data_IF_638571397903
#
_entry.id   IF_638571397903
#
_cell.length_a   1.000
_cell.length_b   1.000
_cell.length_c   1.000
_cell.angle_alpha   90.00
_cell.angle_beta   90.00
_cell.angle_gamma   90.00
#
_symmetry.space_group_name_H-M   'P 1'
#
loop_
_entity.id
_entity.type
_entity.pdbx_description
1 polymer ?
#
# COMPACT_ATOMS: atom_id res chain seq x y z
N UNK A 1 41.88 -0.43 -44.48
CA UNK A 1 41.87 0.50 -43.28
C UNK A 1 40.69 0.07 -41.98
N UNK A 2 41.35 0.20 -41.41
CA UNK A 2 40.41 -0.41 -40.39
C UNK A 2 40.20 0.50 -39.14
N UNK A 3 38.76 1.33 -38.48
CA UNK A 3 38.76 2.16 -37.64
C UNK A 3 38.61 1.18 -36.90
N UNK A 4 39.62 1.72 -35.50
CA UNK A 4 39.55 1.31 -34.37
C UNK A 4 38.26 2.25 -33.39
N UNK A 5 37.25 1.26 -32.89
CA UNK A 5 36.54 2.32 -32.25
C UNK A 5 37.19 1.91 -30.58
N UNK A 6 37.38 3.89 -30.23
CA UNK A 6 37.80 3.61 -28.84
C UNK A 6 36.79 3.29 -28.04
N UNK A 7 37.27 2.38 -26.89
CA UNK A 7 36.58 2.15 -25.59
C UNK A 7 36.63 3.39 -25.07
N UNK A 8 35.25 4.05 -24.32
CA UNK A 8 34.90 5.24 -23.91
C UNK A 8 35.48 4.53 -22.54
N UNK A 9 35.96 5.59 -21.64
CA UNK A 9 37.08 5.19 -20.22
C UNK A 9 35.69 5.35 -19.54
N UNK A 10 34.70 3.74 -19.08
CA UNK A 10 34.07 4.16 -17.94
C UNK A 10 35.11 4.03 -16.55
N UNK A 11 35.36 5.30 -16.25
CA UNK A 11 35.79 5.67 -15.11
C UNK A 11 34.43 5.61 -13.80
N UNK A 12 34.57 4.82 -13.33
CA UNK A 12 33.93 3.77 -12.22
C UNK A 12 34.35 4.87 -10.91
N UNK A 13 33.90 5.80 -10.59
CA UNK A 13 34.15 6.51 -9.38
C UNK A 13 34.62 5.81 -8.34
N UNK A 14 36.00 6.35 -7.77
CA UNK A 14 36.50 5.65 -6.31
C UNK A 14 36.12 5.53 -5.52
N UNK A 15 34.97 4.39 -5.18
CA UNK A 15 34.39 4.16 -3.94
C UNK A 15 34.99 3.95 -2.50
N UNK A 16 34.89 5.05 -2.29
CA UNK A 16 35.90 5.07 -0.78
C UNK A 16 35.29 3.64 0.08
N UNK A 17 35.76 2.99 0.55
CA UNK A 17 36.13 1.56 1.22
C UNK A 17 35.23 1.38 2.40
N UNK A 18 34.90 2.91 3.27
CA UNK A 18 34.17 2.77 4.71
C UNK A 18 32.94 2.98 4.38
N UNK A 19 32.19 2.99 3.11
CA UNK A 19 30.95 2.83 3.14
C UNK A 19 30.04 2.82 1.64
N UNK A 20 29.53 1.20 1.53
CA UNK A 20 29.37 1.03 -0.03
C UNK A 20 28.29 1.87 -0.57
N UNK A 21 28.45 2.26 -1.71
CA UNK A 21 27.22 2.88 -2.40
C UNK A 21 25.60 1.92 -2.55
N UNK A 22 24.55 1.99 -2.06
CA UNK A 22 23.52 1.61 -2.49
C UNK A 22 22.32 2.03 -3.29
N UNK A 23 22.01 1.22 -3.66
CA UNK A 23 20.94 1.50 -4.73
C UNK A 23 19.34 0.63 -4.54
N UNK A 24 18.60 1.48 -4.53
CA UNK A 24 17.32 0.92 -4.21
C UNK A 24 16.63 0.69 -5.78
N UNK A 25 16.01 0.34 -6.09
CA UNK A 25 15.21 -0.90 -7.33
C UNK A 25 13.82 -0.61 -6.75
N UNK A 26 12.90 -0.15 -6.67
CA UNK A 26 11.01 -0.01 -5.82
C UNK A 26 10.72 -0.18 -7.46
N UNK A 27 9.41 -1.23 -6.87
CA UNK A 27 7.92 -1.68 -7.61
C UNK A 27 7.14 -1.40 -6.65
N UNK A 28 5.93 -0.91 -7.68
CA UNK A 28 4.97 -1.12 -6.89
C UNK A 28 4.06 -2.17 -7.90
N UNK A 29 3.48 -3.22 -7.21
CA UNK A 29 2.46 -3.67 -7.99
C UNK A 29 1.13 -3.85 -7.62
N UNK A 30 0.50 -3.90 -8.29
CA UNK A 30 -1.30 -4.20 -8.23
C UNK A 30 -1.37 -5.23 -7.96
N UNK A 31 -1.49 -6.30 -6.73
CA UNK A 31 -1.52 -7.78 -6.79
C UNK A 31 -2.75 -8.13 -7.18
N UNK A 32 -3.36 -7.60 -8.19
CA UNK A 32 -4.59 -7.98 -8.96
C UNK A 32 -4.23 -8.52 -10.27
N UNK A 33 -3.29 -9.53 -10.01
CA UNK A 33 -2.90 -10.36 -11.50
C UNK A 33 -3.51 -11.61 -10.64
N UNK A 34 -4.76 -11.87 -11.92
CA UNK A 34 -5.87 -13.27 -12.06
C UNK A 34 -7.38 -13.32 -11.83
N UNK A 35 -7.74 -12.62 -12.96
CA UNK A 35 -8.97 -13.81 -13.47
C UNK A 35 -10.37 -13.75 -12.64
N UNK A 36 -10.73 -12.49 -11.99
CA UNK A 36 -12.07 -12.67 -11.76
C UNK A 36 -12.67 -11.68 -13.31
N UNK A 37 -13.07 -12.67 -14.21
CA UNK A 37 -13.83 -12.79 -15.10
C UNK A 37 -15.26 -12.30 -15.12
N UNK A 38 -15.46 -10.92 -13.94
CA UNK A 38 -16.24 -9.76 -13.89
C UNK A 38 -16.62 -9.19 -15.00
N UNK A 39 -17.57 -8.95 -15.53
CA UNK A 39 -18.28 -8.01 -16.81
C UNK A 39 -18.46 -6.93 -16.38
N UNK A 40 -18.33 -6.51 -15.48
CA UNK A 40 -18.46 -4.81 -14.76
C UNK A 40 -16.66 -4.73 -14.33
N UNK A 41 -16.54 -3.54 -15.19
CA UNK A 41 -15.47 -3.03 -14.57
C UNK A 41 -15.53 -2.21 -12.92
N UNK A 42 -14.71 -3.28 -12.36
CA UNK A 42 -14.80 -2.86 -10.91
C UNK A 42 -13.54 -1.35 -10.57
N UNK A 43 -13.58 -0.81 -10.22
CA UNK A 43 -13.14 0.79 -9.82
C UNK A 43 -11.77 0.13 -8.97
N UNK A 44 -12.04 -0.61 -8.50
CA UNK A 44 -10.62 -1.76 -7.70
C UNK A 44 -10.09 -2.47 -8.64
N UNK A 45 -9.98 -2.44 -10.01
CA UNK A 45 -8.96 -3.23 -10.72
C UNK A 45 -8.59 -1.82 -11.52
N UNK A 46 -8.53 -1.23 -11.13
CA UNK A 46 -7.67 0.28 -11.76
C UNK A 46 -6.18 -0.30 -11.61
N UNK A 47 -5.75 -0.95 -12.93
CA UNK A 47 -4.42 -1.12 -13.60
C UNK A 47 -3.20 -0.40 -12.73
N UNK A 48 -3.67 1.18 -12.09
CA UNK A 48 -2.72 2.16 -11.76
C UNK A 48 -2.67 2.40 -10.38
N UNK A 49 -2.09 1.85 -9.56
CA UNK A 49 -1.42 2.10 -7.83
C UNK A 49 -1.19 3.68 -8.02
N UNK A 50 -1.90 4.03 -6.59
CA UNK A 50 -2.06 5.81 -6.37
C UNK A 50 -0.77 6.49 -5.55
N UNK A 51 0.40 5.31 -5.18
CA UNK A 51 1.53 5.82 -4.15
C UNK A 51 2.05 7.14 -5.31
N UNK A 52 2.15 7.89 -3.82
CA UNK A 52 2.56 9.15 -4.23
C UNK A 52 3.70 9.56 -3.12
N UNK A 53 3.86 8.56 -2.00
CA UNK A 53 5.24 8.42 -1.42
C UNK A 53 5.68 7.46 -0.55
N UNK A 54 6.84 7.35 -0.78
CA UNK A 54 7.75 5.73 -0.36
C UNK A 54 9.09 6.36 0.65
N UNK A 55 9.02 5.44 1.70
CA UNK A 55 10.02 5.34 2.40
C UNK A 55 10.28 4.29 2.58
N UNK A 56 12.07 4.04 2.56
CA UNK A 56 12.99 2.56 2.55
C UNK A 56 13.22 2.91 4.29
N UNK A 57 12.87 1.73 4.75
CA UNK A 57 13.34 1.32 6.12
C UNK A 57 14.41 0.45 5.85
N UNK A 58 15.63 0.68 6.59
CA UNK A 58 16.63 0.09 6.89
C UNK A 58 17.03 -0.39 8.34
N UNK A 59 17.17 -2.08 8.39
CA UNK A 59 17.24 -2.79 9.60
C UNK A 59 18.41 -3.43 9.61
N UNK A 60 19.25 -3.48 10.52
CA UNK A 60 20.70 -3.68 10.78
C UNK A 60 20.45 -5.28 11.34
N UNK A 61 21.24 -6.50 11.32
CA UNK A 61 21.09 -7.22 12.27
C UNK A 61 22.24 -7.06 13.46
N UNK A 62 21.64 -7.85 14.26
CA UNK A 62 21.62 -7.46 15.71
C UNK A 62 21.65 -8.89 16.27
N UNK A 63 22.60 -9.83 16.12
CA UNK A 63 22.09 -10.98 17.06
C UNK A 63 21.11 -11.89 16.39
N UNK A 64 20.34 -12.12 16.48
CA UNK A 64 18.89 -13.20 16.16
C UNK A 64 17.66 -11.78 15.62
N UNK A 65 17.90 -10.56 15.88
CA UNK A 65 16.72 -9.44 15.54
C UNK A 65 17.35 -8.70 14.67
N UNK A 66 16.91 -7.74 13.80
CA UNK A 66 17.11 -6.73 12.81
C UNK A 66 16.45 -5.11 13.75
N UNK A 67 17.38 -4.53 14.19
CA UNK A 67 17.13 -3.44 14.26
C UNK A 67 17.07 -2.38 13.76
N UNK A 68 16.43 -1.34 13.37
CA UNK A 68 16.28 -0.01 12.72
C UNK A 68 17.20 0.56 12.89
N UNK A 69 18.13 0.95 11.84
CA UNK A 69 19.14 1.92 11.84
C UNK A 69 18.91 3.59 10.98
N UNK A 70 18.47 3.41 9.56
CA UNK A 70 17.63 4.24 9.11
C UNK A 70 16.83 4.37 7.99
N UNK A 71 16.07 5.41 7.80
CA UNK A 71 14.90 5.30 6.97
C UNK A 71 15.51 6.48 6.15
N UNK A 72 15.25 6.45 4.75
CA UNK A 72 15.08 6.56 3.28
C UNK A 72 13.81 7.45 2.81
N UNK A 73 13.39 9.07 2.67
CA UNK A 73 12.41 9.02 2.04
C UNK A 73 12.91 9.38 0.53
N UNK A 74 12.09 8.31 -0.66
CA UNK A 74 12.23 8.29 -1.49
C UNK A 74 11.65 9.29 -2.62
N UNK A 75 12.55 10.23 -3.17
CA UNK A 75 11.74 11.53 -3.87
C UNK A 75 11.59 11.60 -5.14
N UNK A 76 10.77 12.10 -5.15
CA UNK A 76 9.91 12.25 -7.36
C UNK A 76 9.34 10.67 -7.27
N UNK A 77 8.53 10.35 -6.30
CA UNK A 77 7.37 9.02 -6.46
C UNK A 77 6.65 9.89 -6.60
N UNK A 78 5.64 9.79 -7.75
CA UNK A 78 4.30 10.41 -8.22
C UNK A 78 3.41 9.51 -8.33
N UNK A 79 1.78 9.81 -8.43
CA UNK A 79 0.69 8.86 -8.76
C UNK A 79 1.41 8.35 -10.13
N UNK A 80 1.06 7.35 -10.20
CA UNK A 80 0.95 6.42 -11.35
C UNK A 80 2.60 5.33 -11.52
N UNK A 81 3.39 6.16 -10.87
CA UNK A 81 5.20 5.82 -10.72
C UNK A 81 4.98 4.17 -10.25
N UNK A 82 5.26 3.20 -11.19
CA UNK A 82 5.38 1.93 -11.04
C UNK A 82 6.62 1.19 -10.81
N UNK A 83 8.13 1.93 -10.71
CA UNK A 83 9.69 1.82 -10.71
C UNK A 83 10.05 3.14 -10.75
N UNK A 84 10.89 2.87 -10.16
CA UNK A 84 12.07 4.20 -9.27
C UNK A 84 13.69 3.33 -9.24
N UNK A 85 14.52 4.18 -9.60
CA UNK A 85 16.03 3.75 -9.23
C UNK A 85 16.23 5.01 -8.10
N UNK A 86 16.75 4.31 -6.94
CA UNK A 86 17.42 5.46 -5.93
C UNK A 86 19.01 5.45 -5.67
N UNK A 87 19.65 6.32 -5.72
CA UNK A 87 20.66 6.13 -5.53
C UNK A 87 21.22 6.82 -3.94
N UNK A 88 21.31 6.19 -2.46
CA UNK A 88 22.01 6.57 -1.44
C UNK A 88 22.38 8.01 -1.96
N UNK A 89 22.55 9.20 -1.11
CA UNK A 89 23.27 9.95 -1.15
C UNK A 89 24.96 9.49 -0.23
N UNK A 90 26.41 9.88 -0.11
CA UNK A 90 27.21 9.63 0.18
C UNK A 90 27.09 10.06 1.65
N UNK A 91 26.69 10.96 2.03
CA UNK A 91 26.48 11.12 3.43
C UNK A 91 25.18 10.00 4.14
N UNK A 92 24.90 9.53 3.79
CA UNK A 92 23.58 8.57 3.92
C UNK A 92 23.64 6.99 3.47
N UNK A 93 25.01 6.46 3.62
CA UNK A 93 25.41 5.63 3.06
C UNK A 93 25.16 4.82 4.78
N UNK A 94 24.98 3.89 4.81
CA UNK A 94 24.76 2.57 5.70
C UNK A 94 26.17 2.13 6.00
N UNK A 95 26.43 1.48 7.46
CA UNK A 95 27.66 0.64 7.38
C UNK A 95 27.79 -0.19 7.04
N UNK A 96 28.67 -1.18 6.77
CA UNK A 96 28.65 -2.70 6.69
C UNK A 96 27.97 -3.81 7.56
N UNK A 97 27.44 -4.34 7.07
CA UNK A 97 26.47 -5.46 7.57
C UNK A 97 25.25 -6.24 7.04
N UNK A 98 25.03 -7.37 7.83
CA UNK A 98 23.53 -7.74 6.92
C UNK A 98 22.39 -7.12 6.96
N UNK A 99 21.62 -6.54 6.52
CA UNK A 99 20.62 -5.62 6.40
C UNK A 99 18.75 -6.51 5.84
N UNK A 100 17.67 -6.20 6.69
CA UNK A 100 16.87 -6.40 5.95
C UNK A 100 15.90 -5.02 5.70
N UNK A 101 15.69 -4.44 4.52
CA UNK A 101 15.10 -3.75 4.22
C UNK A 101 13.71 -3.58 3.86
N UNK A 102 12.66 -2.40 4.44
CA UNK A 102 11.46 -2.53 4.39
C UNK A 102 11.17 -1.18 3.29
N UNK A 103 10.62 -1.50 2.19
CA UNK A 103 9.78 -0.17 1.40
C UNK A 103 8.37 -0.37 1.53
N UNK A 104 7.78 0.94 1.97
CA UNK A 104 6.61 1.01 2.51
C UNK A 104 6.06 2.12 1.67
N UNK A 105 5.03 2.30 0.42
CA UNK A 105 4.26 3.30 -0.10
C UNK A 105 2.92 3.01 0.20
N UNK A 106 2.52 5.24 -0.17
CA UNK A 106 1.51 5.74 0.44
C UNK A 106 1.00 6.18 -0.38
N UNK A 107 -0.84 6.29 -0.64
CA UNK A 107 -1.08 7.04 -1.75
C UNK A 107 -1.49 8.61 -1.05
N UNK A 108 -1.86 9.96 -1.51
CA UNK A 108 -2.10 11.20 -1.38
C UNK A 108 -2.62 11.31 -0.27
N UNK A 109 -3.57 9.93 0.22
CA UNK A 109 -5.04 10.12 1.34
C UNK A 109 -4.68 10.22 2.27
N UNK A 110 -3.40 9.15 2.67
CA UNK A 110 -2.54 8.67 3.94
C UNK A 110 -3.55 8.66 4.90
N UNK A 111 -4.18 7.88 5.01
CA UNK A 111 -5.26 7.16 5.85
C UNK A 111 -4.47 6.37 6.83
N UNK A 112 -3.31 5.54 6.47
CA UNK A 112 -2.36 4.90 7.74
C UNK A 112 -1.25 5.65 8.63
N UNK A 113 -1.53 5.01 9.61
CA UNK A 113 -0.20 5.48 10.99
C UNK A 113 0.41 4.20 10.06
N UNK A 114 2.01 4.57 9.69
CA UNK A 114 3.08 3.76 9.18
C UNK A 114 3.41 4.20 11.81
N UNK A 115 4.34 2.52 11.99
CA UNK A 115 5.13 2.85 12.69
C UNK A 115 6.42 3.64 12.93
N UNK A 116 6.47 4.72 13.67
CA UNK A 116 7.73 5.57 13.29
C UNK A 116 9.14 5.15 14.24
N UNK A 117 10.07 4.18 13.24
CA UNK A 117 11.18 3.90 13.83
C UNK A 117 11.92 4.69 14.91
N UNK A 118 12.46 4.07 15.69
CA UNK A 118 14.06 4.69 16.72
C UNK A 118 15.10 3.65 16.14
N UNK A 119 15.96 4.59 15.81
CA UNK A 119 17.22 3.70 15.01
C UNK A 119 18.02 2.96 16.95
N UNK A 120 18.53 1.92 16.48
CA UNK A 120 18.57 0.71 17.49
C UNK A 120 17.82 0.48 18.53
N UNK A 121 16.25 0.93 18.21
CA UNK A 121 14.85 -0.24 18.88
C UNK A 121 14.01 -0.35 18.72
N UNK A 122 13.78 -0.19 17.66
CA UNK A 122 12.64 -0.43 16.92
C UNK A 122 13.17 -2.04 16.20
N UNK A 123 12.18 -3.06 16.33
CA UNK A 123 12.82 -4.42 15.49
C UNK A 123 11.65 -4.17 14.16
N UNK A 124 12.69 -4.89 13.51
CA UNK A 124 11.67 -5.16 11.86
C UNK A 124 10.17 -5.65 11.91
N UNK A 125 10.14 -6.76 12.47
CA UNK A 125 8.64 -7.20 12.51
C UNK A 125 8.16 -6.25 13.63
N UNK A 126 8.01 -5.44 13.97
CA UNK A 126 7.38 -4.53 14.80
C UNK A 126 6.95 -3.40 14.07
N UNK A 127 6.75 -3.23 12.92
CA UNK A 127 6.22 -2.29 11.88
C UNK A 127 5.03 -2.53 11.06
N UNK A 128 4.20 -1.47 11.43
CA UNK A 128 3.51 -1.95 11.37
C UNK A 128 2.43 -0.73 11.18
N UNK A 129 1.16 -0.87 10.18
CA UNK A 129 -0.05 0.12 9.39
C UNK A 129 -0.99 0.12 10.26
N UNK A 130 -1.56 1.22 10.60
CA UNK A 130 -3.29 1.45 11.86
C UNK A 130 -3.89 2.61 10.53
N UNK A 131 -5.14 2.23 10.56
CA UNK A 131 -5.75 2.91 9.99
C UNK A 131 -6.45 4.05 11.03
N UNK A 132 -6.60 5.52 10.07
CA UNK A 132 -6.27 6.38 11.41
C UNK A 132 -7.69 6.75 11.36
N UNK A 133 -8.37 6.57 10.20
CA UNK A 133 -9.47 7.23 10.25
C UNK A 133 -10.46 6.08 9.10
N UNK A 134 -12.63 5.89 9.75
CA UNK A 134 -12.78 5.27 8.63
C UNK A 134 -13.45 6.59 7.69
N UNK A 135 -13.42 5.94 6.62
CA UNK A 135 -14.65 6.63 5.39
C UNK A 135 -14.17 7.23 4.23
N UNK A 136 -12.43 7.47 3.86
CA UNK A 136 -12.27 7.54 2.73
C UNK A 136 -11.07 6.36 2.19
N UNK A 137 -10.82 6.68 1.06
CA UNK A 137 -10.61 5.83 0.28
C UNK A 137 -8.81 5.73 0.89
N UNK A 138 -8.03 4.71 0.96
CA UNK A 138 -6.53 4.79 0.96
C UNK A 138 -5.49 3.80 0.83
N UNK A 139 -4.48 3.64 0.26
CA UNK A 139 -3.97 2.46 -0.02
C UNK A 139 -2.58 2.35 0.96
N UNK A 140 -1.89 1.63 1.45
CA UNK A 140 -0.83 1.05 1.26
C UNK A 140 -0.17 -0.23 1.33
N UNK A 141 1.07 -0.02 0.45
CA UNK A 141 1.67 -1.19 -0.37
C UNK A 141 3.27 -1.30 0.43
N UNK A 142 3.63 -2.60 0.72
CA UNK A 142 4.76 -2.74 1.62
C UNK A 142 5.72 -3.84 0.86
N UNK A 143 6.91 -4.07 0.52
CA UNK A 143 7.92 -5.16 0.32
C UNK A 143 9.29 -4.65 0.86
N UNK A 144 9.67 -6.00 1.19
CA UNK A 144 11.02 -6.39 1.61
C UNK A 144 11.84 -7.39 0.93
N UNK A 145 13.45 -6.86 1.17
CA UNK A 145 14.60 -7.55 0.65
C UNK A 145 15.79 -7.85 1.90
N UNK A 146 16.61 -8.67 1.87
CA UNK A 146 17.53 -8.47 2.56
C UNK A 146 18.65 -8.56 1.45
N UNK A 147 19.68 -7.79 2.36
CA UNK A 147 21.25 -7.78 1.34
C UNK A 147 21.97 -7.25 2.63
N UNK A 148 23.34 -7.89 1.74
CA UNK A 148 24.72 -7.39 2.57
C UNK A 148 24.98 -6.03 2.11
N UNK A 149 25.66 -4.93 2.68
CA UNK A 149 25.77 -4.20 2.61
C UNK A 149 27.60 -3.99 2.89
N UNK A 150 28.41 -4.34 1.57
CA UNK A 150 29.82 -4.44 2.25
C UNK A 150 30.82 -3.28 1.71
N UNK A 151 32.21 -3.36 2.39
CA UNK A 151 32.64 -2.45 1.85
C UNK A 151 33.32 -1.80 0.92
N UNK A 152 33.34 -3.29 -0.04
CA UNK A 152 33.23 -2.66 -1.43
C UNK A 152 32.73 -3.21 -2.41
N UNK A 153 32.46 -2.76 -3.37
CA UNK A 153 31.66 -2.50 -4.81
C UNK A 153 30.09 -2.27 -4.19
N UNK A 154 29.16 -1.91 -5.25
CA UNK A 154 27.67 -1.38 -4.95
C UNK A 154 26.79 -2.75 -4.24
N UNK A 155 25.72 -2.18 -3.68
CA UNK A 155 24.51 -2.98 -3.41
C UNK A 155 23.72 -2.41 -3.74
N UNK A 156 22.80 -3.41 -4.40
CA UNK A 156 21.72 -2.80 -5.39
C UNK A 156 20.63 -4.04 -4.76
N UNK A 157 19.37 -3.06 -4.00
CA UNK A 157 18.20 -3.92 -3.57
C UNK A 157 17.07 -3.45 -3.88
N UNK A 158 16.70 -4.69 -4.72
CA UNK A 158 15.02 -4.88 -5.46
C UNK A 158 14.53 -4.84 -4.38
N UNK A 159 13.06 -4.03 -4.51
CA UNK A 159 12.20 -4.36 -3.53
C UNK A 159 11.09 -4.25 -4.34
N UNK A 160 9.71 -5.12 -4.01
CA UNK A 160 8.68 -5.27 -5.12
C UNK A 160 7.41 -4.82 -3.77
N UNK A 161 7.21 -3.84 -3.83
CA UNK A 161 5.99 -3.74 -3.13
C UNK A 161 4.87 -3.75 -3.50
N UNK A 162 3.99 -5.20 -2.89
CA UNK A 162 2.37 -5.04 -2.92
C UNK A 162 1.13 -4.37 -1.87
N UNK A 163 -0.10 -4.62 -2.18
CA UNK A 163 -1.07 -3.75 -1.93
C UNK A 163 -0.97 -4.73 -0.28
N UNK A 164 -1.23 -4.08 1.09
CA UNK A 164 -1.43 -4.80 2.05
C UNK A 164 -2.85 -4.62 2.89
N UNK A 165 -3.58 -3.94 2.21
CA UNK A 165 -5.16 -4.14 2.20
C UNK A 165 -6.37 -4.38 1.04
N UNK A 166 -7.52 -4.72 1.27
CA UNK A 166 -7.99 -5.20 0.30
C UNK A 166 -9.39 -3.87 0.63
N UNK A 167 -9.84 -3.60 -0.93
CA UNK A 167 -10.82 -2.94 -1.07
C UNK A 167 -11.91 -3.70 -0.87
N UNK A 168 -13.14 -2.57 -0.63
CA UNK A 168 -14.33 -3.09 -0.55
C UNK A 168 -15.64 -2.25 -1.15
N UNK A 169 -16.06 -2.70 -2.25
CA UNK A 169 -16.88 -1.94 -3.23
C UNK A 169 -18.46 -2.40 -2.69
N UNK A 170 -19.13 -1.26 -2.05
CA UNK A 170 -20.55 -1.43 -2.31
C UNK A 170 -21.42 -0.82 -3.65
N UNK A 171 -22.34 -1.63 -3.86
CA UNK A 171 -23.23 -1.42 -5.12
C UNK A 171 -24.33 -1.41 -4.89
N UNK A 172 -25.39 -0.39 -4.97
CA UNK A 172 -26.75 -0.31 -4.68
C UNK A 172 -27.26 0.17 -5.64
N UNK A 173 -28.66 -0.56 -5.87
CA UNK A 173 -29.17 -0.17 -6.70
C UNK A 173 -30.76 0.19 -6.06
N UNK A 174 -31.79 0.79 -7.08
CA UNK A 174 -33.39 0.69 -6.14
C UNK A 174 -33.20 0.95 -4.76
N UNK A 175 -32.30 1.42 -4.43
CA UNK A 175 -32.73 2.09 -2.59
C UNK A 175 -34.63 2.47 -2.82
N UNK A 176 -35.33 1.86 -2.03
CA UNK A 176 -36.22 2.23 -2.06
C UNK A 176 -36.41 3.32 -0.79
N UNK A 177 -37.54 4.49 -1.16
CA UNK A 177 -37.70 5.50 -0.40
C UNK A 177 -38.55 5.18 1.24
N UNK A 178 -39.45 4.13 1.22
CA UNK A 178 -40.14 3.67 2.27
C UNK A 178 -40.13 2.18 2.36
N UNK A 179 -39.26 1.67 3.34
CA UNK A 179 -39.18 0.56 4.01
C UNK A 179 -39.79 -0.16 4.83
N UNK A 180 -40.49 -1.04 4.91
CA UNK A 180 -41.66 -1.36 6.07
C UNK A 180 -42.47 -0.04 6.63
N UNK A 181 -43.44 0.29 6.25
CA UNK A 181 -44.01 1.72 6.65
C UNK A 181 -43.25 2.55 6.94
N UNK A 182 -41.87 3.13 6.80
CA UNK A 182 -40.30 3.95 7.45
C UNK A 182 -40.11 4.54 6.43
N UNK A 183 -39.31 5.57 5.85
CA UNK A 183 -39.17 6.50 5.34
C UNK A 183 -37.40 5.78 5.48
N UNK A 184 -36.92 5.64 4.59
CA UNK A 184 -35.47 4.91 4.76
C UNK A 184 -34.57 6.38 4.47
N UNK A 185 -33.60 6.47 5.37
CA UNK A 185 -32.69 7.77 5.92
C UNK A 185 -31.70 7.49 5.45
N UNK A 186 -30.87 6.29 6.00
CA UNK A 186 -29.32 6.45 6.04
C UNK A 186 -29.17 5.14 4.39
N UNK A 187 -28.50 4.88 4.13
CA UNK A 187 -27.54 3.85 3.34
C UNK A 187 -26.22 3.23 4.19
N UNK A 188 -26.00 2.26 4.48
CA UNK A 188 -25.04 2.12 5.35
C UNK A 188 -24.23 0.62 4.87
N UNK A 189 -23.19 0.34 4.55
CA UNK A 189 -22.26 -0.67 4.20
C UNK A 189 -21.57 -0.30 5.65
N UNK A 190 -21.51 -1.66 6.06
CA UNK A 190 -20.47 -1.76 7.13
C UNK A 190 -19.82 -3.63 7.41
N UNK A 191 -18.17 -3.40 8.06
CA UNK A 191 -17.56 -4.54 7.51
C UNK A 191 -17.46 -4.85 9.46
N UNK A 192 -17.53 -5.65 9.56
CA UNK A 192 -16.86 -6.09 10.88
C UNK A 192 -15.84 -7.24 11.23
N UNK A 193 -15.55 -7.55 12.18
CA UNK A 193 -14.38 -8.42 12.40
C UNK A 193 -13.05 -7.98 11.48
N UNK A 194 -13.16 -6.80 11.10
CA UNK A 194 -11.36 -6.20 10.30
C UNK A 194 -10.98 -5.92 11.48
N UNK A 195 -9.29 -6.22 10.89
CA UNK A 195 -8.26 -5.60 11.72
C UNK A 195 -8.13 -4.30 11.67
N UNK A 196 -7.79 -3.63 12.84
CA UNK A 196 -7.19 -2.13 13.15
C UNK A 196 -6.01 -2.15 12.25
N UNK A 197 -5.16 -2.93 12.36
CA UNK A 197 -3.77 -2.60 11.72
C UNK A 197 -2.94 -4.10 10.76
N UNK A 198 -2.42 -3.84 10.10
CA UNK A 198 -1.43 -4.52 9.53
C UNK A 198 0.17 -4.31 9.74
N UNK A 199 0.65 -5.71 9.84
CA UNK A 199 2.06 -5.62 9.71
C UNK A 199 2.65 -5.78 8.61
N UNK A 200 3.42 -4.78 8.15
CA UNK A 200 3.89 -4.85 7.40
C UNK A 200 4.80 -5.83 6.43
N UNK A 201 5.35 -6.32 7.39
CA UNK A 201 6.58 -7.00 6.85
C UNK A 201 6.08 -8.84 6.14
N UNK A 202 4.83 -8.82 6.76
CA UNK A 202 4.43 -10.43 6.49
C UNK A 202 2.86 -10.09 5.94
N UNK A 203 2.09 -9.06 5.97
CA UNK A 203 0.92 -8.80 5.69
C UNK A 203 -0.04 -9.79 6.63
N UNK A 204 0.43 -9.74 7.63
CA UNK A 204 -0.65 -10.12 8.84
C UNK A 204 -1.59 -9.06 9.55
N UNK A 205 -3.06 -8.92 9.67
CA UNK A 205 -3.86 -8.44 10.06
C UNK A 205 -3.47 -8.65 11.82
N UNK A 206 -4.11 -7.94 12.58
CA UNK A 206 -3.62 -7.89 13.79
C UNK A 206 -4.66 -6.98 14.61
N UNK A 207 -5.10 -7.04 15.56
CA UNK A 207 -5.99 -6.19 16.30
C UNK A 207 -7.08 -6.25 15.79
N UNK A 208 -8.19 -7.08 15.93
CA UNK A 208 -9.81 -7.25 15.26
C UNK A 208 -10.13 -5.83 15.96
N UNK A 209 -10.83 -5.01 15.04
CA UNK A 209 -11.80 -4.07 15.49
C UNK A 209 -12.96 -4.51 16.81
N UNK A 210 -13.66 -3.55 18.06
CA UNK A 210 -14.28 -3.87 18.69
C UNK A 210 -15.34 -3.56 18.09
N UNK A 211 -15.84 -2.63 17.00
CA UNK A 211 -16.81 -2.05 16.28
C UNK A 211 -16.91 -2.75 14.79
N UNK A 212 -17.92 -2.75 14.18
CA UNK A 212 -17.67 -2.52 12.37
C UNK A 212 -17.38 -1.29 11.76
N UNK A 213 -16.59 -1.19 11.05
CA UNK A 213 -16.16 0.17 10.68
C UNK A 213 -17.73 0.58 9.53
N UNK A 214 -18.14 1.79 9.46
CA UNK A 214 -18.57 2.33 8.23
C UNK A 214 -17.64 2.53 7.36
N UNK A 215 -18.33 1.47 6.09
CA UNK A 215 -17.45 1.84 4.68
C UNK A 215 -18.22 2.81 4.05
N UNK A 216 -19.89 2.74 3.60
CA UNK A 216 -20.20 3.80 3.01
C UNK A 216 -21.58 4.26 4.56
N UNK A 217 -21.88 5.31 4.91
CA UNK A 217 -22.36 5.78 5.75
C UNK A 217 -23.16 7.42 5.19
N UNK A 218 -24.33 6.85 4.40
CA UNK A 218 -24.82 8.05 2.96
C UNK A 218 -26.21 8.35 3.40
N UNK A 219 -26.26 9.82 3.73
CA UNK A 219 -27.54 10.40 4.67
C UNK A 219 -28.43 10.84 3.16
N UNK A 220 -29.70 10.55 3.22
CA UNK A 220 -30.23 10.17 2.13
C UNK A 220 -31.42 11.37 1.76
N UNK A 221 -31.30 12.31 2.82
CA UNK A 221 -32.07 13.41 3.36
C UNK A 221 -32.17 14.07 2.47
N UNK A 222 -33.16 14.66 1.80
CA UNK A 222 -33.07 15.78 0.43
C UNK A 222 -32.68 14.78 -0.99
N UNK A 223 -32.42 13.58 -0.83
CA UNK A 223 -32.22 12.76 -2.17
C UNK A 223 -33.33 12.97 -3.15
N UNK A 224 -33.15 13.39 -4.14
CA UNK A 224 -34.21 13.12 -4.96
C UNK A 224 -35.01 11.74 -5.77
N UNK A 225 -36.51 12.03 -5.56
CA UNK A 225 -37.09 10.20 -5.29
C UNK A 225 -37.79 10.63 -6.53
N UNK A 226 -37.51 9.40 -7.57
CA UNK A 226 -38.47 8.74 -8.86
C UNK A 226 -38.96 7.38 -8.35
N UNK A 227 -40.17 7.35 -9.01
CA UNK A 227 -41.54 6.20 -8.57
C UNK A 227 -40.69 5.22 -7.62
N UNK A 228 -40.68 6.02 -6.06
CA UNK A 228 -40.83 5.69 -5.07
C UNK A 228 -38.92 4.75 -4.83
N UNK A 229 -38.20 5.37 -5.71
CA UNK A 229 -36.42 5.03 -5.06
C UNK A 229 -35.61 6.34 -5.31
N UNK A 230 -34.78 6.44 -4.54
CA UNK A 230 -33.74 7.06 -4.56
C UNK A 230 -33.23 7.04 -5.93
N UNK A 231 -33.37 8.67 -6.38
CA UNK A 231 -32.12 9.25 -7.67
C UNK A 231 -31.17 9.93 -7.61
N UNK A 232 -30.27 9.97 -7.65
CA UNK A 232 -29.21 10.36 -7.52
C UNK A 232 -27.75 10.13 -8.70
N UNK A 233 -27.22 10.67 -8.88
CA UNK A 233 -25.47 10.83 -9.49
C UNK A 233 -25.11 9.44 -9.04
N UNK A 234 -25.42 8.94 -7.63
CA UNK A 234 -24.82 7.95 -6.99
C UNK A 234 -25.72 6.78 -6.77
N UNK A 235 -26.65 7.13 -7.25
CA UNK A 235 -28.16 6.16 -6.96
C UNK A 235 -28.84 5.75 -8.00
N UNK A 236 -29.04 6.49 -9.01
CA UNK A 236 -29.65 5.96 -10.12
C UNK A 236 -29.05 5.20 -10.74
N UNK A 237 -29.13 4.18 -11.35
CA UNK A 237 -28.65 3.10 -12.47
C UNK A 237 -27.44 2.87 -12.37
N UNK A 238 -26.27 3.28 -11.64
CA UNK A 238 -25.21 2.41 -11.90
C UNK A 238 -24.63 2.11 -10.19
N UNK A 239 -24.95 2.28 -9.28
CA UNK A 239 -25.15 2.00 -8.25
C UNK A 239 -24.03 2.94 -7.45
N UNK A 240 -23.94 3.12 -6.13
CA UNK A 240 -22.74 3.64 -5.40
C UNK A 240 -21.34 3.15 -5.51
N UNK A 241 -20.41 3.83 -5.52
CA UNK A 241 -18.95 2.71 -5.68
C UNK A 241 -18.34 3.79 -4.78
N UNK A 242 -17.93 3.06 -3.55
CA UNK A 242 -17.11 3.19 -2.50
C UNK A 242 -16.19 2.23 -2.06
N UNK A 243 -14.58 2.31 -2.82
CA UNK A 243 -14.09 1.71 -2.63
C UNK A 243 -12.98 2.11 -1.24
N UNK A 244 -13.08 0.94 -0.19
CA UNK A 244 -12.67 1.25 1.24
C UNK A 244 -11.04 0.61 1.24
N UNK A 245 -10.05 0.76 1.67
CA UNK A 245 -8.97 -0.01 2.11
C UNK A 245 -9.03 -0.68 3.68
N UNK A 246 -9.07 -1.83 3.32
CA UNK A 246 -9.17 -2.35 4.93
C UNK A 246 -7.69 -3.48 4.98
N UNK A 247 -7.35 -3.38 5.92
CA UNK A 247 -6.18 -5.04 6.02
C UNK A 247 -7.10 -6.23 6.57
N UNK A 248 -6.54 -6.78 5.46
CA UNK A 248 -6.07 -7.77 5.21
C UNK A 248 -7.78 -8.80 5.48
N UNK A 249 -8.76 -8.85 4.47
CA UNK A 249 -10.43 -9.90 4.77
C UNK A 249 -8.87 -10.90 4.08
N UNK A 250 -9.11 -12.56 4.53
CA UNK A 250 -8.91 -13.47 4.34
C UNK A 250 -10.23 -13.76 3.11
N UNK A 251 -10.24 -13.33 2.34
CA UNK A 251 -10.99 -14.24 1.44
C UNK A 251 -10.71 -15.75 1.74
N UNK A 252 -11.75 -15.90 2.33
CA UNK A 252 -12.73 -17.27 2.46
C UNK A 252 -13.25 -17.82 1.41
N UNK A 253 -12.75 -17.99 0.06
CA UNK A 253 -13.73 -18.34 -0.78
C UNK A 253 -14.70 -19.39 -0.33
N UNK A 254 -16.13 -18.95 -0.10
CA UNK A 254 -17.19 -19.09 -0.31
C UNK A 254 -17.13 -20.28 -1.74
N UNK A 255 -17.25 -21.46 -0.72
CA UNK A 255 -17.61 -22.81 -2.10
C UNK A 255 -19.47 -22.35 -2.95
N UNK A 256 -19.40 -22.49 -4.11
CA UNK A 256 -20.59 -21.72 -4.76
C UNK A 256 -21.51 -22.92 -4.34
N UNK A 257 -22.69 -21.95 -3.80
CA UNK A 257 -23.94 -22.99 -3.76
C UNK A 257 -25.13 -22.30 -4.22
N UNK A 258 -25.85 -21.62 -5.06
CA UNK A 258 -26.71 -21.34 -5.59
C UNK A 258 -26.76 -20.58 -7.20
#
# INVERSE_FOLDING_TARGET
>A
VFAACSSEDDSSPEVNPENAAITFELSAVNGLTDGIGTRMPVYSQEATQHVTRVSVYAFVQNGSTYLHQKTYDITGWTDGTTFKRFAVPDADKLPVGVYKFLAVGRDATDRFSVTTPTSGNTNYTDMLASIVNSGDESEIFAGSADAEVMAQGGTRVSIEMTRKVAGVLGYFKNVPQVLNGSTVKYLRLKVSNSNQQVNLTNGVGINTAPTPYNIIDMDLSGQAVSNGVYVGNDLSGQGVVKAVSYTHLRAHETPEHL
#
